data_IF_366288351809
#
_entry.id   IF_366288351809
#
_cell.length_a   1.000
_cell.length_b   1.000
_cell.length_c   1.000
_cell.angle_alpha   90.00
_cell.angle_beta   90.00
_cell.angle_gamma   90.00
#
_symmetry.space_group_name_H-M   'P 1'
#
loop_
_entity.id
_entity.type
_entity.pdbx_description
1 polymer ?
#
# COMPACT_ATOMS: atom_id res chain seq x y z
N UNK A 1 -57.55 72.95 -35.12
CA UNK A 1 -58.08 73.04 -33.36
C UNK A 1 -58.42 72.02 -32.97
N UNK A 2 -58.90 71.55 -31.96
CA UNK A 2 -59.03 70.50 -30.71
C UNK A 2 -59.97 69.67 -31.16
N UNK A 3 -60.34 68.26 -31.21
CA UNK A 3 -61.36 67.75 -30.86
C UNK A 3 -61.18 66.17 -30.24
N UNK A 4 -61.96 65.88 -28.80
CA UNK A 4 -61.20 64.95 -28.39
C UNK A 4 -62.28 63.52 -28.77
N UNK A 5 -62.21 62.34 -28.61
CA UNK A 5 -62.31 61.16 -28.46
C UNK A 5 -61.53 59.96 -27.67
N UNK A 6 -62.15 59.97 -26.32
CA UNK A 6 -62.76 58.70 -25.46
C UNK A 6 -62.42 57.65 -25.38
N UNK A 7 -61.85 56.90 -24.24
CA UNK A 7 -62.18 56.12 -23.54
C UNK A 7 -62.00 54.65 -23.86
N UNK A 8 -61.70 53.63 -23.20
CA UNK A 8 -62.28 52.69 -22.84
C UNK A 8 -61.19 51.43 -22.72
N UNK A 9 -60.25 50.84 -21.83
CA UNK A 9 -60.81 49.50 -21.00
C UNK A 9 -60.34 48.19 -21.83
N UNK A 10 -58.88 47.34 -21.58
CA UNK A 10 -58.08 46.21 -22.24
C UNK A 10 -57.40 45.90 -21.87
N UNK A 11 -56.56 45.84 -20.74
CA UNK A 11 -56.13 44.57 -19.91
C UNK A 11 -55.61 43.14 -20.94
N UNK A 12 -54.41 43.47 -20.67
CA UNK A 12 -53.49 42.15 -20.73
C UNK A 12 -52.83 41.97 -20.24
N UNK A 13 -52.56 41.52 -18.86
CA UNK A 13 -51.31 40.80 -18.12
C UNK A 13 -50.50 40.28 -19.21
N UNK A 14 -49.12 40.86 -19.55
CA UNK A 14 -47.95 40.01 -20.17
C UNK A 14 -46.96 40.35 -19.69
N UNK A 15 -46.42 39.59 -18.76
CA UNK A 15 -45.18 39.01 -17.90
C UNK A 15 -44.50 39.19 -18.97
N UNK A 16 -43.41 39.77 -19.48
CA UNK A 16 -42.01 39.43 -20.15
C UNK A 16 -41.22 39.48 -19.45
N UNK A 17 -40.72 38.87 -18.60
CA UNK A 17 -39.46 38.33 -18.16
C UNK A 17 -38.68 38.05 -18.85
N UNK A 18 -38.19 38.60 -19.68
CA UNK A 18 -37.03 38.86 -20.71
C UNK A 18 -35.83 38.48 -19.28
N UNK A 19 -35.69 37.23 -19.11
CA UNK A 19 -34.84 36.26 -18.37
C UNK A 19 -33.96 35.93 -19.95
N UNK A 20 -33.31 37.20 -20.24
CA UNK A 20 -32.06 37.48 -21.11
C UNK A 20 -30.90 37.03 -19.98
N UNK A 21 -30.72 35.59 -19.86
CA UNK A 21 -30.03 34.69 -19.17
C UNK A 21 -28.92 34.36 -20.94
N UNK A 22 -28.64 35.26 -21.25
CA UNK A 22 -27.60 34.51 -22.63
C UNK A 22 -26.34 35.32 -21.57
N UNK A 23 -25.69 34.89 -20.86
CA UNK A 23 -24.50 35.04 -20.72
C UNK A 23 -23.28 35.26 -22.27
N UNK A 24 -23.84 36.38 -23.16
CA UNK A 24 -22.77 36.55 -23.78
C UNK A 24 -20.99 36.80 -23.34
N UNK A 25 -20.01 35.86 -23.22
CA UNK A 25 -19.09 35.56 -23.20
C UNK A 25 -18.42 36.94 -24.24
N UNK A 26 -17.87 37.77 -23.90
CA UNK A 26 -17.22 38.50 -25.24
C UNK A 26 -16.23 37.86 -25.50
N UNK A 27 -16.29 37.64 -26.90
CA UNK A 27 -15.17 36.82 -27.57
C UNK A 27 -13.50 36.66 -26.92
N UNK A 28 -13.19 37.89 -26.12
CA UNK A 28 -11.72 37.97 -25.50
C UNK A 28 -11.75 37.09 -24.15
N UNK A 29 -12.68 36.89 -23.03
CA UNK A 29 -12.68 35.79 -22.38
C UNK A 29 -13.07 34.73 -22.53
N UNK A 30 -13.65 34.65 -23.70
CA UNK A 30 -13.77 32.90 -24.16
C UNK A 30 -12.27 32.47 -24.12
N UNK A 31 -11.21 33.70 -25.37
CA UNK A 31 -10.32 32.98 -25.46
C UNK A 31 -9.25 32.99 -24.41
N UNK A 32 -9.50 33.78 -23.45
CA UNK A 32 -8.73 33.67 -21.79
C UNK A 32 -8.64 32.38 -21.57
N UNK A 33 -10.11 31.77 -21.36
CA UNK A 33 -10.44 30.96 -20.97
C UNK A 33 -9.70 29.92 -21.42
N UNK A 34 -9.88 29.89 -22.70
CA UNK A 34 -9.12 28.38 -23.53
C UNK A 34 -7.65 28.32 -23.31
N UNK A 35 -6.70 29.70 -23.60
CA UNK A 35 -5.40 29.61 -23.22
C UNK A 35 -4.82 29.02 -21.62
N UNK A 36 -6.44 29.47 -20.75
CA UNK A 36 -5.57 29.24 -19.84
C UNK A 36 -5.64 27.93 -18.98
N UNK A 37 -6.53 27.62 -19.56
CA UNK A 37 -6.99 25.98 -19.56
C UNK A 37 -5.88 24.93 -20.60
N UNK A 38 -5.21 25.67 -21.67
CA UNK A 38 -4.38 25.17 -22.22
C UNK A 38 -3.01 24.44 -21.77
N UNK A 39 -2.99 25.94 -21.00
CA UNK A 39 -1.41 26.37 -19.75
C UNK A 39 -1.17 25.84 -18.95
N UNK A 40 -2.34 25.62 -18.33
CA UNK A 40 -2.73 24.67 -16.99
C UNK A 40 -3.14 23.33 -17.66
N UNK A 41 -3.33 22.86 -18.55
CA UNK A 41 -3.20 21.11 -18.92
C UNK A 41 -1.58 21.01 -19.27
N UNK A 42 -1.00 21.78 -20.13
CA UNK A 42 -0.08 21.31 -19.99
C UNK A 42 1.23 21.05 -19.08
N UNK A 43 0.92 22.79 -17.84
CA UNK A 43 1.76 21.83 -16.62
C UNK A 43 1.40 20.66 -16.19
N UNK A 44 0.14 20.29 -16.40
CA UNK A 44 -0.04 19.30 -15.32
C UNK A 44 0.06 18.00 -15.92
N UNK A 45 0.08 18.13 -17.13
CA UNK A 45 1.09 16.70 -18.07
C UNK A 45 2.16 16.93 -17.86
N UNK A 46 3.17 18.36 -17.61
CA UNK A 46 4.47 18.25 -17.57
C UNK A 46 4.95 17.61 -16.05
N UNK A 47 3.89 18.03 -14.97
CA UNK A 47 4.38 17.17 -14.15
C UNK A 47 4.00 15.76 -13.67
N UNK A 48 2.87 15.31 -14.69
CA UNK A 48 2.73 13.95 -14.52
C UNK A 48 4.15 13.03 -15.04
N UNK A 49 4.73 13.61 -16.06
CA UNK A 49 5.58 13.34 -16.92
C UNK A 49 7.23 13.25 -16.13
N UNK A 50 7.06 14.39 -15.55
CA UNK A 50 8.41 14.49 -14.28
C UNK A 50 8.73 13.19 -13.17
N UNK A 51 6.83 13.50 -12.46
CA UNK A 51 7.09 12.28 -11.42
C UNK A 51 6.38 11.03 -12.48
N UNK A 52 6.46 10.59 -13.02
CA UNK A 52 6.88 9.33 -13.99
C UNK A 52 8.02 9.21 -13.86
N UNK A 53 8.50 9.99 -14.67
CA UNK A 53 10.21 10.00 -14.75
C UNK A 53 11.08 9.49 -13.37
N UNK A 54 10.73 10.29 -12.47
CA UNK A 54 10.97 10.21 -10.93
C UNK A 54 11.19 9.14 -10.59
N UNK A 55 9.71 8.60 -10.93
CA UNK A 55 9.56 7.31 -9.94
C UNK A 55 9.97 5.84 -10.46
N UNK A 56 10.06 6.02 -12.35
CA UNK A 56 11.02 5.02 -13.00
C UNK A 56 12.55 5.03 -12.76
N UNK A 57 13.39 6.65 -12.91
CA UNK A 57 14.30 6.55 -12.37
C UNK A 57 14.62 5.52 -10.28
N UNK A 58 13.70 5.85 -10.09
CA UNK A 58 13.72 4.98 -8.40
C UNK A 58 13.73 3.56 -9.12
N UNK A 59 12.76 2.92 -9.55
CA UNK A 59 12.71 1.79 -9.92
C UNK A 59 13.53 1.46 -10.96
N UNK A 60 14.64 1.95 -11.72
CA UNK A 60 15.39 1.57 -12.62
C UNK A 60 16.73 1.11 -12.06
N UNK A 61 16.90 2.30 -10.74
CA UNK A 61 18.13 2.06 -9.94
C UNK A 61 17.93 0.52 -8.57
N UNK A 62 16.48 0.23 -8.80
CA UNK A 62 16.18 -0.75 -7.60
C UNK A 62 15.65 -2.53 -8.06
N UNK A 63 16.17 -2.33 -9.59
CA UNK A 63 15.36 -3.43 -10.21
C UNK A 63 16.11 -4.95 -9.02
N UNK A 64 17.28 -4.82 -8.81
CA UNK A 64 17.83 -5.38 -7.88
C UNK A 64 17.15 -5.60 -6.34
N UNK A 65 17.13 -4.42 -5.92
CA UNK A 65 16.27 -4.10 -4.11
C UNK A 65 14.69 -4.61 -4.29
N UNK A 66 14.23 -4.46 -5.52
CA UNK A 66 12.96 -5.02 -5.83
C UNK A 66 12.73 -6.37 -5.02
N UNK A 67 13.12 -7.51 -6.11
CA UNK A 67 13.98 -8.61 -5.70
C UNK A 67 14.14 -8.78 -4.46
N UNK A 68 15.69 -8.39 -4.03
CA UNK A 68 15.99 -8.43 -2.44
C UNK A 68 15.01 -8.42 -1.36
N UNK A 69 14.52 -7.27 -1.57
CA UNK A 69 12.96 -7.17 -0.29
C UNK A 69 11.38 -8.27 -0.52
N UNK A 70 11.58 -8.43 -1.48
CA UNK A 70 10.94 -10.24 -1.77
C UNK A 70 11.53 -10.77 -1.24
N UNK A 71 12.72 -11.30 -0.80
CA UNK A 71 13.39 -12.49 -0.60
C UNK A 71 13.70 -12.24 0.88
N UNK A 72 13.75 -11.08 1.56
CA UNK A 72 13.33 -10.89 2.38
C UNK A 72 12.10 -10.43 3.59
N UNK A 73 10.93 -10.26 2.99
CA UNK A 73 9.65 -10.60 2.91
C UNK A 73 9.78 -12.04 3.25
N UNK A 74 9.63 -13.02 2.13
CA UNK A 74 9.91 -14.16 2.34
C UNK A 74 10.89 -15.16 3.70
N UNK A 75 11.80 -14.65 3.98
CA UNK A 75 12.50 -14.81 4.97
C UNK A 75 11.95 -14.45 6.33
N UNK A 76 11.30 -13.30 6.45
CA UNK A 76 10.68 -12.33 7.75
C UNK A 76 9.30 -13.33 7.69
N UNK A 77 8.79 -13.77 6.73
CA UNK A 77 7.76 -14.57 6.21
C UNK A 77 7.64 -16.02 7.25
N UNK A 78 8.57 -16.44 6.93
CA UNK A 78 8.88 -18.27 7.04
C UNK A 78 9.60 -17.97 8.58
N UNK A 79 10.27 -17.14 9.07
CA UNK A 79 10.60 -17.08 10.08
C UNK A 79 9.46 -17.13 11.20
N UNK A 80 8.58 -16.25 10.67
CA UNK A 80 7.85 -15.37 11.59
C UNK A 80 6.35 -17.31 11.92
N UNK A 81 6.42 -17.33 10.63
CA UNK A 81 5.67 -18.12 10.30
C UNK A 81 6.14 -20.07 11.67
N UNK A 82 7.00 -19.88 11.20
CA UNK A 82 8.40 -21.15 12.22
C UNK A 82 8.02 -21.11 13.92
N UNK A 83 8.12 -19.95 13.95
CA UNK A 83 8.37 -19.24 15.43
C UNK A 83 6.59 -19.78 15.96
N UNK A 84 5.53 -19.19 15.16
CA UNK A 84 4.31 -19.02 15.46
C UNK A 84 3.94 -20.81 15.52
N UNK A 85 4.39 -21.91 14.63
CA UNK A 85 3.93 -23.18 14.54
C UNK A 85 4.56 -23.74 15.44
N UNK A 86 5.99 -23.52 16.06
CA UNK A 86 6.42 -23.76 17.35
C UNK A 86 5.76 -23.47 18.74
N UNK A 87 5.54 -22.42 18.70
CA UNK A 87 4.94 -21.80 20.06
C UNK A 87 3.38 -22.35 19.97
N UNK A 88 2.47 -22.41 18.88
CA UNK A 88 1.23 -23.64 19.02
C UNK A 88 1.67 -25.09 19.25
N UNK A 89 2.50 -25.58 18.69
CA UNK A 89 2.51 -27.09 18.91
C UNK A 89 1.92 -27.17 17.69
N UNK A 90 1.51 -26.75 16.91
CA UNK A 90 1.20 -26.77 15.27
C UNK A 90 2.02 -27.84 14.52
N UNK A 91 1.69 -29.48 14.20
CA UNK A 91 2.62 -29.95 13.73
C UNK A 91 2.64 -29.48 12.06
N UNK A 92 4.05 -30.10 11.62
CA UNK A 92 5.11 -29.45 10.85
C UNK A 92 4.53 -29.77 9.70
N UNK A 93 3.78 -30.34 9.33
CA UNK A 93 3.02 -31.20 8.21
C UNK A 93 2.78 -29.99 7.39
N UNK A 94 2.71 -28.64 7.13
CA UNK A 94 2.19 -27.61 6.18
C UNK A 94 3.28 -26.52 5.97
N UNK A 95 4.56 -26.70 6.22
CA UNK A 95 5.31 -26.07 5.63
C UNK A 95 5.08 -25.14 4.16
N UNK A 96 4.84 -23.85 4.50
CA UNK A 96 4.28 -22.93 3.21
C UNK A 96 5.54 -22.95 1.98
N UNK A 97 4.89 -23.84 0.44
CA UNK A 97 5.57 -23.97 -0.67
C UNK A 97 7.02 -22.95 -0.27
N UNK A 98 6.70 -21.34 -0.12
CA UNK A 98 7.43 -20.48 -0.06
C UNK A 98 8.76 -20.73 0.61
N UNK A 99 8.09 -21.46 1.56
CA UNK A 99 9.29 -21.50 2.66
C UNK A 99 10.29 -22.43 3.22
N UNK A 100 10.01 -23.54 1.54
CA UNK A 100 11.03 -24.44 1.62
C UNK A 100 12.27 -24.84 1.13
N UNK A 101 12.48 -23.72 0.46
CA UNK A 101 13.72 -23.49 -0.10
C UNK A 101 14.89 -22.60 1.16
N UNK A 102 13.66 -22.04 1.72
CA UNK A 102 14.59 -21.40 3.07
C UNK A 102 14.78 -22.02 3.74
N UNK A 103 13.92 -23.83 4.30
CA UNK A 103 14.52 -24.21 5.31
C UNK A 103 15.14 -25.21 4.90
N UNK A 104 15.41 -25.52 3.53
CA UNK A 104 16.80 -26.02 3.01
C UNK A 104 17.95 -25.39 3.47
N UNK A 105 18.07 -24.44 2.93
CA UNK A 105 18.98 -23.45 3.27
C UNK A 105 19.40 -23.05 4.74
N UNK A 106 18.54 -23.24 5.24
CA UNK A 106 18.69 -23.29 7.15
C UNK A 106 19.27 -23.93 7.48
N UNK A 107 18.82 -25.52 6.84
CA UNK A 107 19.13 -26.67 7.73
C UNK A 107 20.68 -26.94 6.68
N UNK A 108 21.32 -26.92 5.11
CA UNK A 108 22.60 -26.90 4.60
C UNK A 108 23.27 -25.67 4.77
N UNK A 109 22.87 -24.50 5.26
CA UNK A 109 23.75 -23.37 5.55
C UNK A 109 24.22 -23.64 6.97
N UNK A 110 23.78 -25.01 7.68
CA UNK A 110 24.55 -25.19 9.34
C UNK A 110 23.71 -24.40 10.11
N UNK A 111 22.94 -23.26 9.91
CA UNK A 111 22.04 -22.53 11.39
C UNK A 111 21.32 -23.55 11.81
N UNK A 112 20.63 -24.35 11.00
CA UNK A 112 19.85 -26.07 12.39
C UNK A 112 20.80 -26.05 13.22
N UNK A 113 22.17 -26.58 13.02
CA UNK A 113 23.05 -27.15 13.85
C UNK A 113 23.57 -25.92 14.89
N UNK A 114 23.98 -25.34 14.77
CA UNK A 114 24.01 -23.85 15.83
C UNK A 114 23.07 -23.80 16.44
N UNK A 115 22.13 -23.74 16.05
CA UNK A 115 20.91 -23.28 17.47
C UNK A 115 20.37 -24.85 18.00
N UNK A 116 20.69 -25.90 17.48
CA UNK A 116 20.56 -27.15 18.22
C UNK A 116 21.70 -27.33 18.79
N UNK A 117 23.38 -27.04 18.68
CA UNK A 117 24.31 -27.23 19.42
C UNK A 117 23.95 -26.18 21.10
N UNK A 118 23.34 -25.18 20.60
CA UNK A 118 22.93 -23.50 21.89
C UNK A 118 21.77 -24.48 22.14
N UNK A 119 20.45 -25.30 22.31
CA UNK A 119 19.21 -26.04 22.70
C UNK A 119 20.42 -27.26 23.87
N UNK A 120 21.54 -27.36 23.19
CA UNK A 120 21.78 -28.70 23.82
C UNK A 120 22.95 -28.06 25.29
N UNK A 121 23.69 -27.09 24.38
CA UNK A 121 23.89 -26.31 25.78
C UNK A 121 23.19 -26.12 26.99
N UNK A 122 22.36 -25.77 27.07
CA UNK A 122 21.26 -24.63 27.81
C UNK A 122 20.88 -26.51 28.46
N UNK A 123 20.31 -27.43 27.77
CA UNK A 123 19.80 -28.52 28.38
C UNK A 123 21.00 -29.14 29.22
N UNK A 124 22.03 -29.00 28.87
CA UNK A 124 23.41 -29.85 29.54
C UNK A 124 23.35 -28.70 31.35
N UNK A 125 23.63 -27.66 30.77
CA UNK A 125 23.31 -26.83 31.79
C UNK A 125 22.52 -26.73 32.86
N UNK A 126 21.08 -26.94 32.15
CA UNK A 126 20.34 -27.57 33.35
C UNK A 126 20.51 -28.71 34.31
N UNK A 127 20.84 -29.75 33.40
CA UNK A 127 20.86 -31.10 34.09
C UNK A 127 21.89 -31.00 35.22
N UNK A 128 23.52 -30.45 34.80
CA UNK A 128 24.35 -30.34 35.66
C UNK A 128 23.98 -29.16 36.68
N UNK A 129 22.64 -28.50 36.81
CA UNK A 129 22.21 -27.60 38.12
C UNK A 129 21.06 -28.60 38.98
N UNK A 130 20.91 -29.63 38.22
CA UNK A 130 19.75 -30.17 39.23
C UNK A 130 20.70 -31.01 40.23
N UNK A 131 20.12 -31.09 41.51
CA UNK A 131 20.85 -31.84 42.42
C UNK A 131 20.17 -33.40 42.36
N UNK A 132 20.26 -34.83 41.95
CA UNK A 132 19.46 -35.82 41.41
C UNK A 132 18.51 -36.13 43.21
N UNK A 133 17.18 -36.38 43.21
CA UNK A 133 17.03 -37.18 44.48
C UNK A 133 17.34 -38.18 45.26
N UNK A 134 18.01 -38.07 46.39
CA UNK A 134 18.38 -39.69 46.54
C UNK A 134 17.52 -41.08 46.76
N UNK A 135 16.83 -40.72 45.61
CA UNK A 135 15.76 -41.94 45.44
C UNK A 135 16.47 -42.71 43.87
N UNK A 136 16.53 -42.14 43.52
CA UNK A 136 17.61 -42.71 42.45
C UNK A 136 16.86 -42.48 41.14
N UNK A 137 16.14 -41.84 41.27
CA UNK A 137 14.94 -42.21 40.24
C UNK A 137 14.82 -41.05 39.28
N UNK A 138 15.69 -40.14 38.94
CA UNK A 138 15.76 -39.44 38.06
C UNK A 138 16.21 -39.87 36.78
N UNK A 139 15.18 -40.19 36.32
CA UNK A 139 15.10 -40.57 34.32
C UNK A 139 14.97 -39.42 33.32
N UNK A 140 16.24 -39.36 32.89
CA UNK A 140 16.08 -38.97 31.17
C UNK A 140 16.87 -39.56 30.87
N UNK A 141 16.49 -40.86 30.24
CA UNK A 141 17.32 -41.62 29.02
C UNK A 141 17.36 -41.51 28.16
#
# INVERSE_FOLDING_TARGET
>A
MYSTRSLSAGSEMGSSFVLESGFYITSFSATIFIAGFATLGLLLVTLLVSMAMMLQSCQNSNGGVIELRNINDDYSYCKIHSLHAKLNNLEEYNVPNICKDLALQYIKGGQYVRDLDSTKSVIEDYFNGVKPSEDGLDVAS
#
